data_IF_176823573338
#
_entry.id   IF_176823573338
#
_cell.length_a   1.000
_cell.length_b   1.000
_cell.length_c   1.000
_cell.angle_alpha   90.00
_cell.angle_beta   90.00
_cell.angle_gamma   90.00
#
_symmetry.space_group_name_H-M   'P 1'
#
loop_
_entity.id
_entity.type
_entity.pdbx_description
1 polymer ?
#
# COMPACT_ATOMS: atom_id res chain seq x y z
N UNK A 1 -27.02 -27.06 42.23
CA UNK A 1 -26.92 -25.50 41.32
C UNK A 1 -26.02 -24.89 40.87
N UNK A 2 -26.14 -25.14 39.35
CA UNK A 2 -25.31 -24.56 38.26
C UNK A 2 -23.47 -24.18 38.45
N UNK A 3 -22.58 -25.19 37.89
CA UNK A 3 -21.47 -24.54 37.60
C UNK A 3 -21.95 -23.26 36.16
N UNK A 4 -20.93 -21.89 36.29
CA UNK A 4 -20.65 -21.54 35.30
C UNK A 4 -19.00 -21.22 35.41
N UNK A 5 -18.53 -22.14 35.08
CA UNK A 5 -17.23 -21.72 35.13
C UNK A 5 -16.49 -20.75 33.66
N UNK A 6 -16.52 -19.66 33.63
CA UNK A 6 -16.14 -18.51 32.54
C UNK A 6 -15.66 -19.23 31.31
N UNK A 7 -16.47 -19.22 30.55
CA UNK A 7 -15.99 -19.31 28.64
C UNK A 7 -15.26 -17.99 28.64
N UNK A 8 -14.44 -18.73 27.81
CA UNK A 8 -13.58 -18.22 26.80
C UNK A 8 -12.89 -16.88 27.26
N UNK A 9 -11.79 -17.06 27.55
CA UNK A 9 -10.49 -16.00 27.48
C UNK A 9 -9.81 -16.74 25.99
N UNK A 10 -9.78 -16.57 25.00
CA UNK A 10 -9.63 -16.56 23.94
C UNK A 10 -8.41 -15.58 23.94
N UNK A 11 -7.53 -16.29 24.63
CA UNK A 11 -5.98 -15.71 24.19
C UNK A 11 -5.76 -15.40 23.27
N UNK A 12 -5.26 -13.50 23.27
CA UNK A 12 -5.13 -12.81 22.31
C UNK A 12 -3.64 -13.32 21.45
N UNK A 13 -3.23 -14.49 20.72
CA UNK A 13 -2.74 -14.55 20.27
C UNK A 13 -1.85 -13.66 19.39
N UNK A 14 -1.02 -12.96 19.34
CA UNK A 14 -0.70 -11.61 18.66
C UNK A 14 -0.76 -12.40 17.29
N UNK A 15 -1.52 -11.39 16.38
CA UNK A 15 -1.27 -11.62 14.48
C UNK A 15 -0.10 -11.84 14.52
N UNK A 16 -0.30 -13.19 13.17
CA UNK A 16 1.42 -13.80 12.62
C UNK A 16 2.18 -12.97 12.70
N UNK A 17 1.18 -11.31 12.23
CA UNK A 17 2.29 -9.86 11.85
C UNK A 17 3.22 -10.07 12.70
N UNK A 18 2.41 -9.23 13.87
CA UNK A 18 2.86 -9.06 15.55
C UNK A 18 3.93 -9.62 16.09
N UNK A 19 4.34 -10.98 15.36
CA UNK A 19 4.86 -11.92 16.10
C UNK A 19 6.31 -12.28 14.93
N UNK A 20 6.17 -11.12 14.48
CA UNK A 20 7.50 -11.12 12.90
C UNK A 20 8.58 -10.42 13.72
N UNK A 21 10.29 -10.35 13.69
CA UNK A 21 10.98 -9.19 14.15
C UNK A 21 10.35 -8.03 13.30
N UNK A 22 10.70 -6.73 13.94
CA UNK A 22 9.99 -5.73 13.59
C UNK A 22 10.94 -4.91 11.84
N UNK A 23 12.37 -5.70 11.80
CA UNK A 23 12.95 -5.58 10.77
C UNK A 23 12.26 -6.18 9.77
N UNK A 24 11.71 -7.13 9.97
CA UNK A 24 11.21 -8.31 9.00
C UNK A 24 9.54 -7.78 9.06
N UNK A 25 8.92 -7.07 9.70
CA UNK A 25 7.55 -6.36 9.42
C UNK A 25 8.08 -5.72 8.55
N UNK A 26 9.13 -4.08 8.98
CA UNK A 26 9.36 -3.02 8.14
C UNK A 26 9.74 -3.73 6.59
N UNK A 27 10.40 -4.69 6.30
CA UNK A 27 10.85 -4.77 5.41
C UNK A 27 9.93 -5.53 4.36
N UNK A 28 8.89 -6.14 4.71
CA UNK A 28 7.46 -6.77 4.15
C UNK A 28 6.56 -5.54 3.91
N UNK A 29 6.21 -4.59 5.00
CA UNK A 29 5.48 -3.46 4.63
C UNK A 29 6.06 -2.33 3.61
N UNK A 30 7.51 -2.19 3.75
CA UNK A 30 8.04 -1.04 2.65
C UNK A 30 7.81 -2.32 1.14
N UNK A 31 8.14 -3.31 0.81
CA UNK A 31 7.99 -4.21 -0.29
C UNK A 31 6.43 -4.29 -0.71
N UNK A 32 5.57 -4.55 0.38
CA UNK A 32 3.70 -4.33 0.39
C UNK A 32 3.55 -2.83 -0.68
N UNK A 33 3.98 -1.87 0.07
CA UNK A 33 3.95 -0.42 -0.34
C UNK A 33 4.36 -0.18 -1.89
N UNK A 34 5.65 -0.65 -1.71
CA UNK A 34 6.40 -0.60 -3.16
C UNK A 34 5.59 -1.25 -4.43
N UNK A 35 4.52 -2.47 -3.87
CA UNK A 35 3.71 -3.03 -5.17
C UNK A 35 2.43 -2.36 -5.24
N UNK A 36 2.20 -1.43 -4.30
CA UNK A 36 0.56 -1.25 -4.36
C UNK A 36 0.88 0.26 -4.75
N UNK A 37 2.58 1.10 -4.71
CA UNK A 37 2.38 2.10 -5.63
C UNK A 37 2.60 1.79 -7.28
N UNK A 38 3.28 0.73 -7.71
CA UNK A 38 3.64 0.16 -9.03
C UNK A 38 2.06 0.15 -9.72
N UNK A 39 1.30 -0.81 -9.28
CA UNK A 39 -0.36 -0.95 -9.30
C UNK A 39 -0.77 0.40 -9.11
N UNK A 40 -1.01 1.08 -8.39
CA UNK A 40 -1.65 2.61 -8.53
C UNK A 40 -0.96 3.57 -9.89
N UNK A 41 0.36 3.32 -10.13
CA UNK A 41 0.60 3.95 -11.33
C UNK A 41 0.47 3.98 -12.48
N UNK A 42 0.27 2.24 -12.44
CA UNK A 42 -0.47 1.34 -13.42
C UNK A 42 -1.78 2.00 -14.15
N UNK A 43 -3.01 1.76 -13.24
CA UNK A 43 -4.20 1.97 -13.11
C UNK A 43 -4.01 3.95 -13.24
N UNK A 44 -3.49 4.66 -12.75
CA UNK A 44 -3.43 5.99 -13.19
C UNK A 44 -3.29 6.05 -14.89
N UNK A 45 -2.20 5.70 -15.40
CA UNK A 45 -1.84 5.46 -16.72
C UNK A 45 -3.20 5.04 -17.84
N UNK A 46 -3.66 3.58 -16.91
CA UNK A 46 -4.99 3.46 -17.99
C UNK A 46 -6.24 4.24 -17.89
N UNK A 47 -6.38 4.65 -16.29
CA UNK A 47 -7.46 5.77 -16.27
C UNK A 47 -7.19 7.06 -17.39
N UNK A 48 -6.21 7.44 -17.70
CA UNK A 48 -5.37 8.85 -18.47
C UNK A 48 -5.73 8.52 -20.04
N UNK A 49 -5.51 6.62 -20.68
CA UNK A 49 -5.90 6.26 -21.34
C UNK A 49 -7.30 6.38 -22.10
N UNK A 50 -7.85 6.00 -21.29
CA UNK A 50 -9.47 5.80 -21.26
C UNK A 50 -9.81 7.36 -21.02
N UNK A 51 -10.30 8.17 -20.09
CA UNK A 51 -10.34 9.61 -20.98
C UNK A 51 -10.02 10.34 -21.94
N UNK A 52 -8.78 9.95 -22.76
CA UNK A 52 -8.19 10.45 -23.68
C UNK A 52 -9.33 9.99 -25.06
N UNK A 53 -9.45 8.72 -24.73
CA UNK A 53 -10.35 7.73 -25.34
C UNK A 53 -11.61 8.54 -25.51
N UNK A 54 -12.23 9.34 -24.76
CA UNK A 54 -13.46 9.58 -24.31
C UNK A 54 -14.59 8.56 -23.87
N UNK A 55 -13.88 7.26 -23.53
CA UNK A 55 -14.94 6.43 -22.17
C UNK A 55 -15.28 7.19 -21.13
N UNK A 56 -14.27 7.81 -20.61
CA UNK A 56 -14.55 8.24 -19.02
C UNK A 56 -14.73 9.72 -19.00
N UNK A 57 -15.26 10.77 -18.49
CA UNK A 57 -15.44 11.77 -18.32
C UNK A 57 -14.15 12.59 -17.70
N UNK A 58 -13.61 13.79 -18.20
CA UNK A 58 -12.74 14.32 -17.45
C UNK A 58 -13.14 15.11 -16.35
N UNK A 59 -12.33 14.89 -15.28
CA UNK A 59 -12.12 15.48 -13.34
C UNK A 59 -10.89 16.17 -13.14
N UNK A 60 -10.16 16.30 -14.21
CA UNK A 60 -9.03 16.59 -13.91
C UNK A 60 -8.05 16.68 -14.80
N UNK A 61 -7.92 15.90 -15.83
CA UNK A 61 -7.64 15.64 -17.02
C UNK A 61 -6.17 14.59 -16.71
N UNK A 62 -6.15 13.71 -17.96
CA UNK A 62 -5.56 12.83 -18.26
C UNK A 62 -3.88 13.23 -17.66
N UNK A 63 -3.51 14.32 -18.26
CA UNK A 63 -2.12 15.22 -17.66
C UNK A 63 -1.74 14.48 -16.22
N UNK A 64 -2.72 15.10 -15.71
CA UNK A 64 -3.08 15.31 -14.08
C UNK A 64 -2.57 13.42 -13.28
N UNK A 65 -3.42 12.73 -14.08
CA UNK A 65 -3.10 11.14 -14.13
C UNK A 65 -1.53 10.34 -14.11
N UNK A 66 -1.29 11.34 -15.16
CA UNK A 66 0.27 10.80 -16.14
C UNK A 66 1.19 11.66 -14.78
N UNK A 67 0.97 12.78 -14.25
CA UNK A 67 1.96 13.43 -13.48
C UNK A 67 2.20 12.37 -12.38
N UNK A 68 0.60 12.24 -11.54
CA UNK A 68 0.36 11.28 -10.41
C UNK A 68 1.50 10.15 -10.45
N UNK A 69 1.26 9.28 -11.45
CA UNK A 69 1.70 8.13 -12.21
C UNK A 69 3.48 8.60 -11.99
N UNK A 70 3.93 9.94 -12.74
CA UNK A 70 4.95 9.73 -12.62
C UNK A 70 5.92 9.91 -11.65
N UNK A 71 5.11 10.79 -10.69
CA UNK A 71 6.08 11.29 -9.35
C UNK A 71 5.85 10.07 -8.14
N UNK A 72 5.05 8.52 -8.39
CA UNK A 72 5.06 7.47 -8.05
C UNK A 72 6.18 6.90 -8.37
N UNK A 73 6.03 6.62 -9.59
CA UNK A 73 7.38 5.92 -10.07
C UNK A 73 8.92 6.18 -9.60
N UNK A 74 8.73 7.93 -9.44
CA UNK A 74 10.11 8.68 -9.01
C UNK A 74 10.50 8.61 -7.51
N UNK A 75 9.36 8.53 -6.48
CA UNK A 75 9.42 8.01 -5.23
C UNK A 75 9.73 7.21 -5.29
N UNK A 76 9.09 5.69 -5.55
CA UNK A 76 9.17 4.55 -5.80
C UNK A 76 10.67 3.90 -5.63
N UNK A 77 11.42 4.77 -7.00
CA UNK A 77 12.53 3.69 -7.70
C UNK A 77 13.97 4.94 -6.90
N UNK A 78 13.93 5.35 -6.68
CA UNK A 78 14.84 6.16 -5.42
C UNK A 78 14.68 5.22 -4.21
N UNK A 79 13.94 4.44 -4.08
CA UNK A 79 13.55 3.27 -2.84
C UNK A 79 14.64 4.13 -1.51
N UNK A 80 13.54 4.46 -0.84
CA UNK A 80 13.95 4.72 0.47
C UNK A 80 15.43 4.57 0.69
N UNK A 81 16.30 5.70 0.27
CA UNK A 81 17.51 6.05 0.37
C UNK A 81 17.92 5.82 1.84
N UNK A 82 18.91 5.01 2.37
CA UNK A 82 18.76 4.57 3.86
C UNK A 82 18.36 6.17 4.76
N UNK A 83 17.78 6.43 5.27
CA UNK A 83 17.61 7.87 6.57
C UNK A 83 18.27 7.18 7.47
N UNK A 84 19.72 7.64 7.23
CA UNK A 84 21.08 6.58 7.93
C UNK A 84 21.89 8.07 8.23
N UNK A 85 21.60 8.99 9.19
CA UNK A 85 22.31 10.08 9.67
C UNK A 85 22.32 10.29 11.01
N UNK A 86 23.50 9.76 11.82
CA UNK A 86 24.28 9.85 12.56
C UNK A 86 24.15 10.76 13.65
#
# INVERSE_FOLDING_TARGET
MHSVQNSGESAHVPSAWHALPDELQLTLSREALRRAAETLAEHAELLAAEMESGTLLDQGGPEALRLFAAVVRATNRDGFATVGTA
#
